data_IF_658640775653
#
_entry.id   IF_658640775653
#
_cell.length_a   1.000
_cell.length_b   1.000
_cell.length_c   1.000
_cell.angle_alpha   90.00
_cell.angle_beta   90.00
_cell.angle_gamma   90.00
#
_symmetry.space_group_name_H-M   'P 1'
#
loop_
_entity.id
_entity.type
_entity.pdbx_description
1 polymer ?
#
# COMPACT_ATOMS: atom_id res chain seq x y z
N UNK A 1 1.19 -6.99 13.11
CA UNK A 1 1.07 -5.92 13.35
C UNK A 1 2.34 -5.17 13.19
N UNK A 2 2.49 -4.20 12.81
CA UNK A 2 3.41 -2.96 12.83
C UNK A 2 4.84 -3.09 13.91
N UNK A 3 5.51 -3.41 13.64
CA UNK A 3 6.72 -3.15 15.01
C UNK A 3 7.27 -1.74 15.11
N UNK A 4 7.43 -0.91 15.83
CA UNK A 4 8.07 0.89 15.75
C UNK A 4 9.15 0.30 17.22
N UNK A 5 10.26 0.99 16.47
CA UNK A 5 11.70 0.71 16.73
C UNK A 5 12.32 2.71 17.08
N UNK A 6 12.72 2.78 18.19
CA UNK A 6 13.60 3.82 18.54
C UNK A 6 14.55 4.18 17.46
N UNK A 7 14.97 5.34 17.00
CA UNK A 7 15.87 5.71 16.75
C UNK A 7 17.22 5.97 17.32
N UNK A 8 17.86 5.36 18.12
CA UNK A 8 18.94 5.31 19.32
C UNK A 8 20.27 6.32 18.35
N UNK A 9 19.82 6.67 17.05
CA UNK A 9 21.03 7.67 16.66
C UNK A 9 20.87 9.17 16.94
N UNK A 10 19.79 9.63 17.83
CA UNK A 10 19.88 10.77 17.93
C UNK A 10 19.60 11.07 19.38
N UNK A 11 20.78 11.79 20.01
CA UNK A 11 20.69 11.94 21.53
C UNK A 11 19.90 13.47 21.36
N UNK A 12 18.70 13.29 21.86
CA UNK A 12 18.22 14.53 22.37
C UNK A 12 16.51 14.28 22.09
N UNK A 13 15.65 13.56 21.18
CA UNK A 13 14.35 13.24 20.65
C UNK A 13 14.19 12.05 20.17
N UNK A 14 13.27 10.75 20.45
CA UNK A 14 13.12 9.47 20.20
C UNK A 14 12.21 9.91 19.08
N UNK A 15 12.94 9.71 18.36
CA UNK A 15 11.86 9.48 16.60
C UNK A 15 11.85 8.08 16.75
N UNK A 16 10.45 8.03 17.22
CA UNK A 16 10.37 6.22 16.27
C UNK A 16 10.39 6.10 15.17
N UNK A 17 10.60 5.30 14.39
CA UNK A 17 9.78 4.76 12.94
C UNK A 17 9.43 3.31 13.19
N UNK A 18 8.70 2.62 12.30
CA UNK A 18 7.81 1.77 12.26
C UNK A 18 8.31 0.95 11.38
N UNK A 19 8.97 -0.64 11.73
CA UNK A 19 9.14 -1.41 10.26
C UNK A 19 7.62 -2.41 10.07
N UNK A 20 7.44 -2.28 8.55
CA UNK A 20 6.24 -3.00 7.97
C UNK A 20 5.72 -4.47 8.47
N UNK A 21 5.47 -5.27 9.11
CA UNK A 21 5.13 -6.29 9.08
C UNK A 21 4.41 -7.17 7.98
N UNK A 22 5.44 -7.71 7.01
CA UNK A 22 4.64 -8.65 5.83
C UNK A 22 3.87 -10.03 6.03
N UNK A 23 3.67 -9.84 7.31
CA UNK A 23 2.73 -11.00 7.28
C UNK A 23 1.07 -10.53 7.17
N UNK A 24 0.75 -8.94 7.44
CA UNK A 24 -0.24 -8.60 6.75
C UNK A 24 -0.47 -8.81 5.39
N UNK A 25 0.07 -9.14 4.58
CA UNK A 25 -0.01 -9.35 3.16
C UNK A 25 -0.21 -10.48 2.78
N UNK A 26 -1.10 -10.96 1.86
CA UNK A 26 -1.37 -12.27 1.09
C UNK A 26 0.14 -13.08 0.58
N UNK A 27 0.05 -14.12 0.83
CA UNK A 27 0.96 -14.89 0.24
C UNK A 27 1.54 -15.20 -1.07
N UNK A 28 0.34 -14.58 -1.85
CA UNK A 28 0.13 -14.94 -3.73
C UNK A 28 1.32 -13.52 -3.84
N UNK A 29 0.65 -12.45 -2.91
CA UNK A 29 1.88 -10.97 -3.15
C UNK A 29 3.09 -10.93 -2.88
N UNK A 30 3.74 -11.80 -1.51
CA UNK A 30 4.54 -12.19 -1.34
C UNK A 30 5.71 -13.41 -1.99
N UNK A 31 5.35 -14.03 -2.58
CA UNK A 31 5.78 -14.75 -3.90
C UNK A 31 6.65 -13.93 -5.18
N UNK A 32 7.58 -14.50 -5.84
CA UNK A 32 8.21 -14.18 -6.51
C UNK A 32 7.82 -13.44 -7.91
N UNK A 33 6.70 -13.96 -8.06
CA UNK A 33 5.87 -13.96 -9.43
C UNK A 33 4.80 -12.38 -9.02
N UNK A 34 4.48 -12.09 -7.68
CA UNK A 34 4.20 -10.69 -7.04
C UNK A 34 2.72 -11.32 -7.38
N UNK A 35 1.99 -12.77 -7.58
CA UNK A 35 0.81 -12.66 -7.78
C UNK A 35 0.59 -13.23 -9.19
N UNK A 36 0.91 -13.39 -10.09
CA UNK A 36 0.99 -13.26 -11.84
C UNK A 36 1.27 -14.55 -12.40
N UNK A 37 1.69 -15.30 -11.72
CA UNK A 37 1.91 -16.60 -11.80
C UNK A 37 0.75 -17.36 -11.67
N UNK A 38 -0.23 -16.79 -11.23
CA UNK A 38 -1.86 -16.70 -10.71
C UNK A 38 -2.90 -16.35 -11.25
N UNK A 39 -2.68 -15.53 -11.99
CA UNK A 39 -3.05 -14.65 -12.80
C UNK A 39 -4.02 -13.48 -11.89
N UNK A 40 -3.72 -13.32 -10.72
CA UNK A 40 -3.87 -11.97 -9.14
C UNK A 40 -2.91 -11.44 -9.51
N UNK A 41 -2.28 -10.49 -10.06
CA UNK A 41 -1.09 -9.69 -9.52
C UNK A 41 -1.51 -8.99 -8.56
N UNK A 42 -0.33 -8.66 -8.20
CA UNK A 42 -0.16 -7.67 -6.72
C UNK A 42 0.38 -6.01 -7.05
N UNK A 43 0.23 -5.06 -6.57
CA UNK A 43 0.55 -4.17 -6.52
C UNK A 43 1.11 -3.46 -5.08
N UNK A 44 2.06 -3.04 -5.12
CA UNK A 44 2.57 -2.26 -3.89
C UNK A 44 2.06 -0.50 -3.88
N UNK A 45 1.56 -0.22 -3.13
CA UNK A 45 1.09 1.36 -3.39
C UNK A 45 1.85 2.00 -1.89
N UNK A 46 2.36 2.79 -2.02
CA UNK A 46 3.03 4.18 -0.80
C UNK A 46 2.89 5.20 -1.10
N UNK A 47 2.93 6.40 0.17
CA UNK A 47 3.01 7.73 -0.73
C UNK A 47 4.73 8.27 -0.60
N UNK A 48 4.23 9.27 -1.89
CA UNK A 48 5.38 10.21 -1.53
C UNK A 48 6.15 10.59 -0.21
N UNK A 49 7.24 10.44 -0.13
CA UNK A 49 7.57 10.92 1.54
C UNK A 49 7.91 12.73 1.23
N UNK A 50 6.65 13.02 2.39
CA UNK A 50 7.34 14.44 2.43
C UNK A 50 7.03 15.11 3.88
N UNK A 51 8.65 15.77 3.99
CA UNK A 51 8.36 15.79 5.52
C UNK A 51 7.28 15.99 6.17
N UNK A 52 7.25 16.33 7.11
CA UNK A 52 7.00 16.45 8.70
C UNK A 52 4.92 15.98 7.70
N UNK A 53 4.46 15.65 6.93
CA UNK A 53 3.40 15.23 6.17
C UNK A 53 2.46 14.08 6.84
N UNK A 54 1.68 14.32 7.49
CA UNK A 54 0.68 13.00 7.89
C UNK A 54 -0.83 13.02 6.80
N UNK A 55 -1.40 12.18 6.91
CA UNK A 55 -2.07 11.76 5.67
C UNK A 55 -4.05 12.45 6.34
N UNK A 56 -4.60 13.08 5.76
CA UNK A 56 -5.60 12.99 6.57
C UNK A 56 -6.72 11.72 6.17
N UNK A 57 -6.83 11.13 7.77
CA UNK A 57 -7.47 10.03 7.53
C UNK A 57 -8.59 9.62 8.20
N UNK A 58 -9.94 9.23 7.51
CA UNK A 58 -11.14 9.14 8.39
C UNK A 58 -10.94 7.96 9.59
N UNK A 59 -10.10 6.93 9.70
CA UNK A 59 -9.63 6.26 10.32
C UNK A 59 -8.66 6.32 11.27
N UNK A 60 -8.29 6.66 12.84
CA UNK A 60 -7.24 6.44 13.25
C UNK A 60 -6.09 5.22 13.17
N UNK A 61 -6.54 4.57 12.58
CA UNK A 61 -5.44 3.33 12.16
C UNK A 61 -5.22 3.32 10.50
N UNK A 62 -5.52 3.61 9.55
CA UNK A 62 -5.02 3.50 8.08
C UNK A 62 -5.28 4.75 7.27
N UNK A 63 -3.96 5.35 6.70
CA UNK A 63 -4.27 6.34 5.68
C UNK A 63 -5.17 5.69 4.53
N UNK A 64 -6.52 5.72 4.03
CA UNK A 64 -7.52 5.14 3.18
C UNK A 64 -7.18 5.16 2.35
N UNK A 65 -6.72 4.03 1.08
CA UNK A 65 -6.60 4.22 -0.19
C UNK A 65 -7.76 3.60 -1.08
N UNK A 66 -8.68 4.01 -1.73
CA UNK A 66 -9.82 3.46 -2.26
C UNK A 66 -9.30 3.47 -3.77
N UNK A 67 -9.63 1.81 -4.02
CA UNK A 67 -8.93 1.18 -5.67
C UNK A 67 -10.44 1.15 -6.51
N UNK A 68 -10.79 1.33 -7.44
CA UNK A 68 -11.80 0.79 -8.25
C UNK A 68 -11.31 0.45 -9.35
N UNK A 69 -12.10 -0.67 -10.51
CA UNK A 69 -12.31 -0.88 -11.67
C UNK A 69 -12.76 -0.06 -11.99
N UNK A 70 -12.62 0.48 -13.49
CA UNK A 70 -13.69 1.71 -14.17
C UNK A 70 -14.43 0.66 -15.17
N UNK A 71 -13.38 -0.41 -16.05
CA UNK A 71 -14.07 -0.97 -17.05
C UNK A 71 -14.60 -2.58 -16.94
N UNK A 72 -14.11 -3.03 -15.81
CA UNK A 72 -14.70 -4.70 -15.64
C UNK A 72 -15.41 -4.56 -14.18
N UNK A 73 -16.56 -4.91 -13.95
CA UNK A 73 -17.54 -5.96 -13.07
C UNK A 73 -16.90 -6.87 -12.68
N UNK A 74 -16.53 -7.85 -13.33
CA UNK A 74 -15.93 -9.04 -13.05
C UNK A 74 -14.60 -9.41 -12.22
N UNK A 75 -13.40 -8.21 -12.08
CA UNK A 75 -12.65 -7.80 -11.17
C UNK A 75 -12.71 -7.53 -9.88
N UNK A 76 -12.37 -7.98 -8.82
CA UNK A 76 -12.63 -7.44 -7.91
C UNK A 76 -11.02 -7.05 -7.13
N UNK A 77 -11.02 -6.01 -6.24
CA UNK A 77 -9.52 -5.66 -5.29
C UNK A 77 -9.23 -6.39 -3.97
N UNK A 78 -8.53 -6.71 -3.74
CA UNK A 78 -8.02 -6.95 -2.24
C UNK A 78 -7.30 -5.90 -1.58
N UNK A 79 -7.30 -5.31 -0.40
CA UNK A 79 -6.18 -4.98 -0.12
C UNK A 79 -5.47 -5.08 1.33
N UNK A 80 -4.25 -5.22 1.61
CA UNK A 80 -4.02 -5.62 2.78
C UNK A 80 -2.48 -4.45 3.37
N UNK A 81 -2.33 -3.95 4.45
CA UNK A 81 -3.08 -4.22 5.50
C UNK A 81 -4.37 -3.00 5.71
N UNK A 82 -5.41 -3.81 6.21
CA UNK A 82 -6.67 -3.08 5.66
C UNK A 82 -7.25 -2.63 4.41
N UNK A 83 -7.66 -1.43 4.99
CA UNK A 83 -7.95 -0.45 3.77
C UNK A 83 -6.89 0.68 3.15
N UNK A 84 -5.30 0.19 3.81
CA UNK A 84 -4.75 1.63 3.25
C UNK A 84 -3.37 1.44 4.08
N UNK A 85 -2.25 2.46 4.10
CA UNK A 85 -1.55 2.43 4.91
C UNK A 85 -1.56 2.89 6.10
N UNK A 86 -0.89 2.10 7.07
CA UNK A 86 -0.57 1.98 8.88
C UNK A 86 -0.24 3.68 8.67
N UNK A 87 -1.45 4.45 9.51
CA UNK A 87 -1.03 5.80 10.01
C UNK A 87 0.41 5.83 10.91
N UNK A 88 0.83 4.88 11.86
CA UNK A 88 1.79 4.10 12.05
C UNK A 88 3.67 5.27 11.60
N UNK A 89 3.56 4.71 9.86
CA UNK A 89 4.25 4.97 9.26
C UNK A 89 3.98 6.82 8.63
N UNK A 90 3.29 7.38 9.56
CA UNK A 90 3.77 8.91 9.26
C UNK A 90 3.79 9.62 10.87
N UNK A 91 4.34 10.87 11.01
CA UNK A 91 4.50 12.00 9.45
C UNK A 91 6.32 10.80 8.86
N UNK A 92 6.47 11.37 7.98
CA UNK A 92 8.23 10.92 7.33
C UNK A 92 8.88 12.47 7.76
N UNK A 93 9.94 11.65 8.56
CA UNK A 93 10.84 12.64 9.76
C UNK A 93 12.40 12.62 8.70
N UNK A 94 12.68 12.21 7.67
CA UNK A 94 13.33 11.81 7.62
C UNK A 94 15.04 11.06 8.25
N UNK A 95 14.51 9.95 8.45
CA UNK A 95 15.35 9.20 9.38
C UNK A 95 15.94 7.79 8.73
N UNK A 96 17.67 7.70 9.59
CA UNK A 96 17.67 6.77 8.49
C UNK A 96 17.01 5.37 8.66
N UNK A 97 16.98 4.69 7.37
CA UNK A 97 16.25 3.14 7.94
C UNK A 97 14.56 3.15 8.52
N UNK A 98 13.83 4.47 7.61
CA UNK A 98 12.89 4.72 7.98
C UNK A 98 12.20 3.65 7.28
N UNK A 99 11.19 3.16 6.89
CA UNK A 99 9.93 2.31 6.02
C UNK A 99 9.01 3.21 6.08
N UNK A 100 8.55 3.43 4.90
CA UNK A 100 7.40 4.41 3.94
C UNK A 100 6.18 3.74 4.49
N UNK A 101 6.31 2.61 4.39
CA UNK A 101 4.84 1.77 4.61
C UNK A 101 4.24 1.49 3.47
N UNK A 102 3.90 0.39 3.69
CA UNK A 102 3.05 0.66 2.02
C UNK A 102 1.51 -0.41 2.18
N UNK A 103 0.79 -0.63 1.13
CA UNK A 103 -0.47 -1.23 0.44
C UNK A 103 -0.56 -1.90 -0.54
N UNK A 104 -0.17 -3.52 -0.31
CA UNK A 104 -0.73 -3.97 -1.26
C UNK A 104 -2.03 -4.34 -1.77
N UNK A 105 -2.21 -4.20 -3.45
CA UNK A 105 -2.97 -4.24 -4.22
C UNK A 105 -3.38 -5.50 -5.06
N UNK A 106 -4.00 -6.67 -4.52
CA UNK A 106 -4.23 -7.85 -5.75
C UNK A 106 -5.93 -7.25 -5.96
N UNK A 107 -5.42 -7.95 -7.65
CA UNK A 107 -6.17 -7.67 -8.48
C UNK A 107 -6.52 -9.14 -9.04
N UNK A 108 -7.88 -9.70 -8.38
CA UNK A 108 -8.50 -10.92 -8.75
C UNK A 108 -9.71 -10.70 -10.09
N UNK A 109 -9.73 -12.65 -10.19
CA UNK A 109 -10.98 -12.21 -11.95
C UNK A 109 -10.37 -11.14 -12.94
N UNK A 110 -8.83 -11.48 -13.07
CA UNK A 110 -8.83 -11.10 -14.48
C UNK A 110 -9.22 -12.01 -15.54
N UNK A 111 -9.46 -11.51 -17.01
CA UNK A 111 -10.15 -12.14 -18.28
C UNK A 111 -8.48 -12.98 -18.80
N UNK A 112 -8.42 -13.41 -19.52
CA UNK A 112 -7.24 -12.96 -20.62
C UNK A 112 -7.89 -12.27 -21.43
N UNK A 113 -7.10 -11.99 -22.18
CA UNK A 113 -7.28 -11.65 -23.65
C UNK A 113 -7.84 -9.92 -23.18
N UNK A 114 -7.96 -8.94 -21.78
CA UNK A 114 -8.78 -8.25 -21.79
C UNK A 114 -7.84 -7.05 -21.18
N UNK A 115 -7.81 -5.65 -21.41
CA UNK A 115 -7.57 -4.54 -20.54
C UNK A 115 -8.38 -4.34 -19.46
N UNK A 116 -7.66 -4.46 -18.15
CA UNK A 116 -8.34 -3.84 -16.98
C UNK A 116 -7.43 -2.29 -16.03
N UNK A 117 -8.89 -1.58 -15.84
CA UNK A 117 -8.38 -0.27 -15.74
C UNK A 117 -8.97 0.06 -14.18
N UNK A 118 -7.23 0.17 -13.34
CA UNK A 118 -7.62 0.02 -11.71
C UNK A 118 -7.08 1.88 -11.55
N UNK A 119 -7.94 2.01 -10.81
CA UNK A 119 -7.50 3.81 -10.17
C UNK A 119 -7.70 3.68 -8.61
N UNK A 120 -6.57 4.13 -8.08
CA UNK A 120 -6.37 3.99 -6.31
C UNK A 120 -6.11 5.72 -6.00
N UNK A 121 -7.20 6.52 -5.34
CA UNK A 121 -7.07 7.08 -4.56
C UNK A 121 -7.10 7.81 -2.93
N UNK A 122 -6.39 8.43 -2.79
CA UNK A 122 -6.94 9.11 -1.12
C UNK A 122 -7.40 10.50 -1.35
N UNK A 123 -8.53 10.02 -0.31
CA UNK A 123 -9.45 11.22 0.29
C UNK A 123 -9.34 12.29 -1.47
N UNK A 124 -10.15 11.65 -2.21
CA UNK A 124 -10.32 11.70 -4.02
C UNK A 124 -9.16 12.56 -4.87
N UNK A 125 -8.04 12.31 -3.97
CA UNK A 125 -6.97 13.08 -4.96
C UNK A 125 -5.97 11.55 -5.17
N UNK A 126 -6.24 11.82 -6.78
CA UNK A 126 -5.23 10.33 -7.27
C UNK A 126 -4.12 10.15 -7.14
N UNK A 127 -3.96 9.12 -6.64
CA UNK A 127 -2.52 8.27 -5.35
C UNK A 127 -1.97 7.72 -6.92
N UNK A 128 -2.33 6.73 -7.69
CA UNK A 128 -2.12 6.07 -8.63
C UNK A 128 -2.92 5.27 -9.35
N UNK A 129 -2.74 5.21 -10.88
CA UNK A 129 -3.64 4.52 -11.83
C UNK A 129 -2.59 3.45 -12.45
N UNK A 130 -3.59 2.26 -12.39
CA UNK A 130 -2.49 0.99 -12.56
C UNK A 130 -3.36 0.33 -13.93
N UNK A 131 -2.80 0.15 -15.12
CA UNK A 131 -3.36 -0.62 -16.43
C UNK A 131 -2.84 -2.15 -16.53
N UNK A 132 -3.16 -2.76 -16.00
CA UNK A 132 -2.60 -4.41 -16.58
C UNK A 132 -3.64 -5.49 -17.76
N UNK A 133 -2.76 -5.48 -18.74
CA UNK A 133 -2.87 -6.35 -19.34
C UNK A 133 -2.28 -7.99 -19.77
N UNK A 134 -3.73 -8.92 -19.48
CA UNK A 134 -3.46 -10.02 -19.04
C UNK A 134 -3.38 -11.00 -20.13
N UNK A 135 -2.14 -11.36 -20.88
CA UNK A 135 -1.97 -12.11 -21.97
C UNK A 135 -2.27 -13.54 -21.74
#
# INVERSE_FOLDING_TARGET
>A
MDECVDDESNSGSSNEYCLFDMDQIADECKSQSFGCKYGEPCFYVSFNNNLGWIPNSTTDTFAEIKCNVTNNSNVSLKMAPGSGISTKHFPYLNIAHFDRGFASVQIKGLLKDSLTFTECAHNDVNVIQIDVLMT
#
